data_IF_144625092207
#
_entry.id   IF_144625092207
#
_cell.length_a   1.000
_cell.length_b   1.000
_cell.length_c   1.000
_cell.angle_alpha   90.00
_cell.angle_beta   90.00
_cell.angle_gamma   90.00
#
_symmetry.space_group_name_H-M   'P 1'
#
loop_
_entity.id
_entity.type
_entity.pdbx_description
1 polymer ?
#
# COMPACT_ATOMS: atom_id res chain seq x y z
N UNK A 1 46.91 -15.95 -16.43
CA UNK A 1 45.04 -15.70 -16.06
C UNK A 1 45.40 -14.37 -16.64
N UNK A 2 44.39 -13.74 -17.64
CA UNK A 2 44.71 -12.84 -17.54
C UNK A 2 43.52 -11.66 -17.57
N UNK A 3 44.36 -10.53 -17.03
CA UNK A 3 43.37 -9.62 -15.81
C UNK A 3 41.99 -9.39 -16.79
N UNK A 4 41.26 -9.74 -17.79
CA UNK A 4 40.76 -9.34 -18.77
C UNK A 4 39.43 -10.28 -18.31
N UNK A 5 40.27 -11.51 -17.97
CA UNK A 5 39.07 -12.74 -17.73
C UNK A 5 38.93 -12.52 -16.38
N UNK A 6 39.62 -11.94 -15.18
CA UNK A 6 39.21 -12.04 -14.10
C UNK A 6 38.25 -10.86 -13.70
N UNK A 7 37.97 -9.62 -14.76
CA UNK A 7 37.61 -8.68 -14.67
C UNK A 7 36.04 -9.53 -15.04
N UNK A 8 35.78 -9.62 -16.43
CA UNK A 8 34.60 -10.67 -16.38
C UNK A 8 33.92 -11.49 -15.49
N UNK A 9 35.09 -12.06 -14.83
CA UNK A 9 34.36 -12.93 -13.44
C UNK A 9 33.79 -12.56 -12.87
N UNK A 10 34.62 -11.25 -12.06
CA UNK A 10 34.03 -10.15 -11.09
C UNK A 10 32.59 -9.10 -11.49
N UNK A 11 32.75 -8.94 -13.03
CA UNK A 11 31.05 -8.51 -13.22
C UNK A 11 29.85 -9.51 -13.27
N UNK A 12 29.74 -10.77 -13.43
CA UNK A 12 28.61 -11.62 -13.10
C UNK A 12 28.65 -11.82 -11.27
N UNK A 13 29.26 -11.43 -10.75
CA UNK A 13 28.95 -11.76 -9.51
C UNK A 13 27.92 -10.82 -8.61
N UNK A 14 27.54 -9.51 -9.57
CA UNK A 14 27.00 -8.30 -8.84
C UNK A 14 26.05 -7.99 -9.10
N UNK A 15 25.20 -9.35 -9.42
CA UNK A 15 23.75 -9.21 -10.17
C UNK A 15 22.90 -9.66 -9.04
N UNK A 16 22.55 -9.18 -8.46
CA UNK A 16 21.38 -9.35 -7.11
C UNK A 16 20.49 -9.78 -7.59
N UNK A 17 19.71 -10.60 -7.68
CA UNK A 17 18.49 -11.06 -8.05
C UNK A 17 16.67 -10.17 -7.13
N UNK A 18 16.18 -9.67 -7.88
CA UNK A 18 15.03 -9.38 -7.45
C UNK A 18 14.17 -10.31 -7.45
N UNK A 19 13.18 -10.59 -6.43
CA UNK A 19 12.52 -11.26 -5.57
C UNK A 19 11.00 -10.75 -5.65
N UNK A 20 10.08 -11.31 -6.38
CA UNK A 20 8.64 -10.60 -6.24
C UNK A 20 8.19 -10.67 -5.02
N UNK A 21 7.37 -10.12 -4.26
CA UNK A 21 6.75 -10.39 -3.30
C UNK A 21 5.01 -9.64 -3.23
N UNK A 22 4.25 -9.95 -2.68
CA UNK A 22 3.20 -9.35 -2.49
C UNK A 22 3.00 -8.77 -1.01
N UNK A 23 2.46 -7.54 -0.81
CA UNK A 23 2.06 -6.85 0.22
C UNK A 23 0.61 -6.52 0.76
N UNK A 24 -0.25 -7.03 0.02
CA UNK A 24 -1.67 -7.48 0.42
C UNK A 24 -1.21 -8.05 1.76
N UNK A 25 -2.18 -7.22 2.78
CA UNK A 25 -2.24 -7.84 4.16
C UNK A 25 -3.39 -8.86 4.68
N UNK A 26 -3.47 -9.42 5.48
CA UNK A 26 -4.92 -10.69 5.64
C UNK A 26 -5.99 -9.53 6.55
N UNK A 27 -7.17 -9.75 5.58
CA UNK A 27 -8.01 -8.96 5.42
C UNK A 27 -9.07 -9.36 6.38
N UNK A 28 -8.83 -10.43 7.69
CA UNK A 28 -9.61 -10.76 8.80
C UNK A 28 -9.41 -10.02 10.14
N UNK A 29 -8.13 -9.13 9.98
CA UNK A 29 -8.46 -8.04 10.93
C UNK A 29 -9.51 -6.58 10.81
N UNK A 30 -9.90 -6.86 9.17
CA UNK A 30 -10.91 -5.75 8.77
C UNK A 30 -12.21 -6.15 8.67
N UNK A 31 -12.64 -6.52 9.99
CA UNK A 31 -14.27 -6.95 10.64
C UNK A 31 -15.51 -5.24 10.05
N UNK A 32 -16.51 -5.46 9.67
CA UNK A 32 -17.60 -4.83 9.16
C UNK A 32 -18.01 -4.36 10.51
N UNK A 33 -18.47 -2.88 10.70
CA UNK A 33 -18.64 -2.00 11.10
C UNK A 33 -20.31 -2.03 11.15
N UNK A 34 -20.86 -1.98 12.45
CA UNK A 34 -22.58 -1.95 12.39
C UNK A 34 -23.00 -0.69 12.08
N UNK A 35 -21.96 0.28 12.30
CA UNK A 35 -22.72 1.41 12.19
C UNK A 35 -21.76 2.26 10.88
N UNK A 36 -22.57 2.36 9.79
CA UNK A 36 -21.80 2.66 8.37
C UNK A 36 -22.55 4.44 8.22
N UNK A 37 -21.52 5.35 8.07
CA UNK A 37 -21.89 6.98 7.54
C UNK A 37 -22.74 6.73 6.47
N UNK A 38 -23.93 7.66 6.39
CA UNK A 38 -24.94 7.05 5.23
C UNK A 38 -24.23 8.27 4.38
N UNK A 39 -23.51 8.21 3.52
CA UNK A 39 -22.11 8.94 2.68
C UNK A 39 -22.18 7.32 1.63
N UNK A 40 -21.96 8.16 0.35
CA UNK A 40 -21.54 6.65 -0.84
C UNK A 40 -20.21 8.38 -1.59
N UNK A 41 -19.50 7.55 -0.98
CA UNK A 41 -17.86 8.22 -1.70
C UNK A 41 -17.22 7.15 -2.54
N UNK A 42 -16.14 8.11 -3.31
CA UNK A 42 -15.39 7.17 -4.45
C UNK A 42 -13.81 6.84 -3.85
N UNK A 43 -12.94 6.01 -4.61
CA UNK A 43 -11.61 6.36 -4.30
C UNK A 43 -11.17 6.28 -6.00
N UNK A 44 -9.94 7.07 -5.89
CA UNK A 44 -9.45 7.11 -7.34
C UNK A 44 -7.60 6.86 -6.83
N UNK A 45 -7.24 5.77 -7.69
CA UNK A 45 -6.01 5.24 -8.10
C UNK A 45 -5.42 5.46 -9.73
N UNK A 46 -4.56 6.62 -10.19
CA UNK A 46 -4.60 6.56 -11.27
C UNK A 46 -4.07 5.33 -12.22
N UNK A 47 -4.08 5.26 -13.14
CA UNK A 47 -3.51 4.04 -13.92
C UNK A 47 -2.23 3.79 -14.10
N UNK A 48 -1.59 4.73 -14.04
CA UNK A 48 0.44 4.09 -13.96
C UNK A 48 0.32 3.91 -12.58
N UNK A 49 -0.43 4.65 -11.38
CA UNK A 49 0.07 4.08 -10.59
C UNK A 49 0.09 2.30 -9.81
N UNK A 50 -1.42 2.11 -10.52
CA UNK A 50 -1.88 0.77 -10.61
C UNK A 50 -0.55 -0.48 -11.04
N UNK A 51 -0.62 0.14 -11.85
CA UNK A 51 0.67 -0.53 -12.75
C UNK A 51 1.78 -0.75 -12.09
N UNK A 52 2.45 0.59 -10.97
CA UNK A 52 3.86 0.41 -10.82
C UNK A 52 4.31 -0.38 -10.00
N UNK A 53 5.10 -1.04 -10.78
CA UNK A 53 6.36 -1.96 -10.11
C UNK A 53 7.48 -0.98 -9.01
N UNK A 54 7.48 -1.19 -7.94
CA UNK A 54 8.45 -0.79 -6.82
C UNK A 54 9.45 -2.16 -6.55
N UNK A 55 10.72 -1.56 -6.55
CA UNK A 55 12.13 -2.56 -6.10
C UNK A 55 12.12 -1.54 -5.01
N UNK A 56 13.10 -2.85 -3.86
CA UNK A 56 13.40 -2.45 -2.60
C UNK A 56 14.56 -3.05 -1.91
N UNK A 57 15.21 -2.75 -0.98
CA UNK A 57 16.32 -3.97 -0.58
C UNK A 57 15.91 -5.04 0.34
N UNK A 58 16.07 -6.29 -0.04
CA UNK A 58 16.25 -6.91 0.92
C UNK A 58 17.30 -7.45 1.24
N UNK A 59 17.94 -8.57 2.30
CA UNK A 59 19.01 -9.27 2.59
C UNK A 59 19.88 -9.39 1.32
N UNK A 60 21.23 -10.01 2.02
CA UNK A 60 22.36 -10.46 1.06
C UNK A 60 22.25 -9.60 0.09
N UNK A 61 22.42 -8.11 -0.42
CA UNK A 61 22.81 -7.73 -2.01
C UNK A 61 21.33 -8.17 -2.77
N UNK A 62 20.40 -8.84 -2.31
CA UNK A 62 18.71 -8.92 -3.74
C UNK A 62 18.04 -7.80 -3.26
N UNK A 63 17.14 -8.05 -3.84
CA UNK A 63 15.88 -7.00 -3.98
C UNK A 63 14.58 -7.57 -4.08
N UNK A 64 13.91 -6.54 -2.90
CA UNK A 64 12.35 -7.35 -3.85
C UNK A 64 11.15 -6.66 -4.88
N UNK A 65 10.69 -6.72 -5.34
CA UNK A 65 10.08 -5.95 -6.10
C UNK A 65 8.34 -6.46 -5.50
N UNK A 66 7.72 -5.20 -5.89
CA UNK A 66 5.82 -5.58 -5.63
C UNK A 66 5.05 -4.62 -6.17
N UNK A 67 3.96 -4.39 -6.31
CA UNK A 67 2.99 -3.47 -6.44
C UNK A 67 2.27 -2.55 -5.88
N UNK A 68 2.27 -1.52 -5.21
CA UNK A 68 2.07 -1.23 -4.06
C UNK A 68 0.62 -0.73 -3.86
N UNK A 69 0.17 -0.28 -5.29
CA UNK A 69 -1.41 0.33 -5.11
C UNK A 69 -2.61 -1.10 -5.61
N UNK A 70 -1.90 -1.94 -6.57
CA UNK A 70 -2.60 -2.73 -6.93
C UNK A 70 -2.74 -3.85 -5.68
N UNK A 71 -1.57 -4.39 -4.86
CA UNK A 71 -1.44 -5.12 -3.55
C UNK A 71 -2.43 -4.42 -2.75
N UNK A 72 -2.29 -3.03 -2.50
CA UNK A 72 -3.30 -2.41 -1.10
C UNK A 72 -5.07 -1.91 -1.77
N UNK A 73 -5.24 -2.17 -3.11
CA UNK A 73 -6.93 -1.79 -3.68
C UNK A 73 -7.63 -2.26 -2.71
N UNK A 74 -7.37 -3.40 -2.46
CA UNK A 74 -8.67 -4.14 -2.11
C UNK A 74 -8.74 -4.14 -0.67
N UNK A 75 -8.06 -3.39 0.21
CA UNK A 75 -7.80 -3.35 1.33
C UNK A 75 -8.83 -1.80 2.25
N UNK A 76 -8.19 -0.68 0.49
CA UNK A 76 -8.31 0.57 0.78
C UNK A 76 -9.93 0.21 0.44
N UNK A 77 -10.40 -0.29 -0.18
CA UNK A 77 -11.71 -0.43 -0.60
C UNK A 77 -12.41 -1.02 0.84
N UNK A 78 -12.12 -2.08 1.45
CA UNK A 78 -12.77 -2.82 2.23
C UNK A 78 -12.50 -2.07 3.10
N UNK A 79 -11.44 -0.98 3.69
CA UNK A 79 -11.95 0.07 5.29
C UNK A 79 -12.72 1.54 4.78
N UNK A 80 -13.15 1.66 3.51
CA UNK A 80 -13.82 2.75 3.20
C UNK A 80 -15.33 1.75 2.79
N UNK A 81 -15.77 0.65 2.49
CA UNK A 81 -16.99 -0.17 2.63
C UNK A 81 -17.25 -0.20 4.15
N UNK A 82 -16.49 -0.78 4.88
CA UNK A 82 -16.61 -0.66 6.44
C UNK A 82 -17.04 0.78 7.08
N UNK A 83 -16.72 1.89 6.17
CA UNK A 83 -17.09 3.11 6.92
C UNK A 83 -18.29 4.06 6.24
N UNK A 84 -18.19 3.80 5.49
CA UNK A 84 -19.35 4.32 3.81
C UNK A 84 -20.56 3.30 3.49
N UNK A 85 -21.36 3.94 3.47
CA UNK A 85 -22.65 3.19 2.91
C UNK A 85 -22.07 2.48 1.13
N UNK A 86 -21.96 3.24 0.46
CA UNK A 86 -21.63 3.20 -0.67
C UNK A 86 -20.08 3.40 -1.17
N UNK A 87 -19.22 2.34 -2.10
CA UNK A 87 -18.19 2.90 -2.23
C UNK A 87 -17.67 2.58 -3.49
N UNK A 88 -17.54 3.48 -4.37
CA UNK A 88 -17.55 3.41 -6.14
C UNK A 88 -15.81 3.51 -6.57
N UNK A 89 -15.21 3.05 -7.34
CA UNK A 89 -13.97 3.11 -7.90
C UNK A 89 -14.30 4.20 -9.10
N UNK A 90 -13.20 5.10 -8.62
CA UNK A 90 -13.47 6.19 -10.12
C UNK A 90 -11.92 6.16 -10.94
N UNK A 91 -12.61 6.16 -12.06
CA UNK A 91 -11.54 6.25 -13.35
C UNK A 91 -10.91 7.24 -13.46
N UNK A 92 -11.76 8.41 -13.45
CA UNK A 92 -11.25 9.81 -13.76
C UNK A 92 -11.50 10.71 -12.80
N UNK A 93 -11.26 11.39 -11.92
CA UNK A 93 -11.73 13.11 -11.08
C UNK A 93 -11.98 14.22 -11.89
N UNK A 94 -12.50 14.04 -13.39
CA UNK A 94 -13.13 14.59 -14.23
C UNK A 94 -14.31 14.33 -14.51
N UNK A 95 -14.34 13.10 -14.65
CA UNK A 95 -15.83 12.36 -14.68
C UNK A 95 -17.04 12.50 -13.65
N UNK A 96 -17.13 13.99 -14.20
CA UNK A 96 -18.27 15.12 -13.16
C UNK A 96 -19.79 13.94 -13.52
N UNK A 97 -19.98 13.73 -14.44
CA UNK A 97 -21.16 12.87 -14.58
C UNK A 97 -21.16 11.38 -14.19
N UNK A 98 -20.38 10.93 -13.83
CA UNK A 98 -20.44 9.32 -13.15
C UNK A 98 -20.34 9.85 -11.83
N UNK A 99 -19.51 10.94 -10.80
CA UNK A 99 -19.67 11.33 -9.66
C UNK A 99 -21.10 11.62 -9.01
N UNK A 100 -21.64 12.54 -10.33
CA UNK A 100 -22.88 12.81 -9.83
C UNK A 100 -24.06 12.57 -9.81
N UNK A 101 -24.26 11.14 -10.76
CA UNK A 101 -25.01 10.06 -10.84
C UNK A 101 -24.75 9.33 -9.92
N UNK A 102 -24.09 9.15 -9.24
CA UNK A 102 -23.70 8.20 -7.99
C UNK A 102 -23.67 8.77 -6.84
N UNK A 103 -24.15 9.79 -6.68
CA UNK A 103 -24.04 10.62 -5.03
C UNK A 103 -22.86 11.02 -4.23
N UNK A 104 -21.54 11.07 -5.14
CA UNK A 104 -20.32 10.81 -4.30
C UNK A 104 -20.07 12.03 -3.95
N UNK A 105 -20.31 12.01 -2.51
CA UNK A 105 -19.92 12.98 -1.77
C UNK A 105 -18.02 13.21 -1.28
N UNK A 106 -17.23 12.60 -1.52
CA UNK A 106 -15.57 12.75 -1.28
C UNK A 106 -15.33 11.54 -2.00
N UNK A 107 -14.05 11.95 -2.48
CA UNK A 107 -13.47 10.73 -3.37
C UNK A 107 -11.90 10.87 -2.46
N UNK A 108 -11.88 9.53 -2.10
CA UNK A 108 -10.37 9.02 -1.60
C UNK A 108 -9.15 8.86 -2.43
N UNK A 109 -7.88 9.30 -2.08
CA UNK A 109 -7.04 9.47 -3.13
C UNK A 109 -5.43 8.80 -2.12
N UNK A 110 -5.00 7.65 -2.09
CA UNK A 110 -4.21 7.06 -1.89
C UNK A 110 -2.74 7.76 -2.00
N UNK A 111 -1.77 8.05 -1.38
CA UNK A 111 -0.26 8.10 -1.65
C UNK A 111 0.40 7.18 -1.19
N UNK A 112 0.96 6.08 -1.59
CA UNK A 112 2.21 5.23 -1.35
C UNK A 112 3.16 5.53 -1.38
N UNK A 113 4.48 5.35 -0.28
CA UNK A 113 5.68 5.44 -0.30
C UNK A 113 6.46 3.82 0.56
N UNK A 114 6.86 3.52 0.20
CA UNK A 114 7.67 1.94 0.66
C UNK A 114 8.62 1.79 0.75
N UNK A 115 9.46 1.31 1.64
CA UNK A 115 10.56 1.13 1.50
C UNK A 115 11.33 -0.56 2.53
N UNK A 116 11.91 -0.87 2.11
CA UNK A 116 12.38 -1.91 3.08
C UNK A 116 13.77 -2.25 3.30
N UNK A 117 13.90 -3.36 4.37
CA UNK A 117 16.04 -3.69 4.46
C UNK A 117 15.69 -4.61 5.49
N UNK A 118 16.52 -5.72 5.22
CA UNK A 118 16.91 -6.48 5.93
C UNK A 118 18.47 -6.34 7.06
N UNK A 119 17.85 -6.87 8.28
CA UNK A 119 19.04 -7.04 9.60
C UNK A 119 20.31 -8.36 8.80
N UNK A 120 20.29 -8.80 8.11
CA UNK A 120 20.62 -10.29 7.87
C UNK A 120 20.84 -10.08 6.20
N UNK A 121 22.53 -10.16 6.32
CA UNK A 121 23.64 -10.64 5.29
C UNK A 121 23.11 -11.50 4.46
N UNK A 122 22.94 -12.64 5.14
CA UNK A 122 22.74 -13.96 4.58
C UNK A 122 21.15 -14.45 4.16
N UNK A 123 20.22 -13.67 3.94
CA UNK A 123 18.77 -14.10 3.62
C UNK A 123 18.37 -12.98 2.86
N UNK A 124 17.91 -13.51 1.72
CA UNK A 124 17.04 -12.23 0.76
C UNK A 124 15.69 -11.59 1.27
N UNK A 125 14.76 -11.74 2.17
CA UNK A 125 13.31 -11.69 2.30
C UNK A 125 13.90 -10.75 3.26
N UNK A 126 12.99 -9.55 3.40
CA UNK A 126 13.29 -8.12 3.98
C UNK A 126 12.88 -8.91 5.41
N UNK A 127 13.51 -8.74 6.67
CA UNK A 127 12.77 -8.63 7.74
C UNK A 127 12.25 -6.95 8.10
N UNK A 128 12.15 -6.16 7.76
CA UNK A 128 11.53 -4.98 8.09
C UNK A 128 11.17 -4.45 6.48
N UNK A 129 9.77 -3.99 7.01
CA UNK A 129 9.47 -3.03 5.65
C UNK A 129 8.46 -2.12 6.23
N UNK A 130 9.04 -0.60 5.54
CA UNK A 130 8.27 0.49 5.54
C UNK A 130 6.90 0.95 4.95
N UNK A 131 5.51 1.80 5.47
CA UNK A 131 5.39 2.15 4.44
C UNK A 131 4.81 3.67 5.32
N UNK A 132 4.72 4.81 4.26
CA UNK A 132 4.21 5.49 4.27
C UNK A 132 3.01 6.04 3.20
N UNK A 133 1.85 5.82 4.13
CA UNK A 133 0.22 6.10 3.41
C UNK A 133 -0.27 7.57 3.72
N UNK A 134 -0.06 8.14 2.56
CA UNK A 134 -0.74 9.57 3.06
C UNK A 134 -2.52 9.32 1.85
N UNK A 135 -3.38 9.89 2.95
CA UNK A 135 -4.61 9.52 1.77
C UNK A 135 -5.35 10.98 2.09
N UNK A 136 -5.74 11.09 1.09
CA UNK A 136 -6.50 12.69 0.66
C UNK A 136 -8.68 12.29 0.67
N UNK A 137 -9.05 13.18 1.22
CA UNK A 137 -10.52 13.11 0.83
C UNK A 137 -10.65 14.32 0.09
N UNK A 138 -10.89 14.61 -1.28
CA UNK A 138 -11.40 15.82 -1.45
C UNK A 138 -12.98 15.36 -1.99
N UNK A 139 -13.60 16.67 -2.37
CA UNK A 139 -15.12 17.23 -2.81
C UNK A 139 -14.70 16.84 -4.57
N UNK A 140 -16.24 17.10 -5.34
CA UNK A 140 -16.32 16.42 -6.44
C UNK A 140 -15.46 17.91 -7.26
N UNK A 141 -15.29 19.29 -6.75
CA UNK A 141 -14.82 20.35 -7.19
C UNK A 141 -13.54 20.36 -7.09
N UNK A 142 -12.65 18.80 -6.27
CA UNK A 142 -11.11 19.45 -6.03
C UNK A 142 -10.50 19.42 -5.00
N UNK A 143 -11.34 20.10 -4.08
CA UNK A 143 -10.95 21.19 -2.92
C UNK A 143 -10.82 19.90 -1.71
N UNK A 144 -9.90 19.80 -1.22
CA UNK A 144 -9.23 18.91 -0.01
C UNK A 144 -9.46 19.41 0.99
N UNK A 145 -10.51 18.31 1.81
CA UNK A 145 -11.06 18.71 2.81
C UNK A 145 -11.14 17.54 4.17
N UNK A 146 -9.46 16.85 3.83
CA UNK A 146 -9.37 15.99 4.58
C UNK A 146 -8.31 15.48 4.17
N UNK A 147 -6.76 15.19 5.13
CA UNK A 147 -5.48 14.57 4.44
C UNK A 147 -4.85 14.23 5.44
N UNK A 148 -4.22 12.76 5.75
CA UNK A 148 -3.71 11.87 6.37
C UNK A 148 -2.62 11.01 6.59
N UNK A 149 -1.58 11.50 6.90
CA UNK A 149 -0.32 10.91 6.74
C UNK A 149 0.29 9.47 7.79
N UNK A 150 0.25 8.78 7.59
CA UNK A 150 0.15 7.52 8.62
C UNK A 150 1.65 6.70 7.95
N UNK A 151 2.58 6.72 9.03
CA UNK A 151 4.30 5.69 9.11
C UNK A 151 4.39 4.53 9.93
N UNK A 152 4.37 3.75 9.56
CA UNK A 152 4.60 2.15 9.94
C UNK A 152 5.52 1.53 9.22
N UNK A 153 5.95 1.00 10.86
CA UNK A 153 6.69 -0.48 10.31
C UNK A 153 6.61 -1.68 10.31
N UNK A 154 6.40 -2.68 9.58
CA UNK A 154 6.22 -4.37 9.78
C UNK A 154 7.56 -4.97 10.13
N UNK A 155 7.53 -5.81 10.73
CA UNK A 155 8.83 -6.77 11.11
C UNK A 155 8.77 -7.83 10.99
N UNK A 156 9.63 -8.88 10.42
CA UNK A 156 9.47 -10.38 10.27
C UNK A 156 10.78 -10.79 11.04
N UNK A 157 10.80 -12.03 11.88
CA UNK A 157 11.98 -12.53 12.33
C UNK A 157 12.05 -14.20 11.51
N UNK A 158 13.79 -14.71 11.61
CA UNK A 158 13.81 -15.27 10.69
C UNK A 158 12.75 -16.41 10.71
N UNK A 159 12.60 -17.43 12.04
CA UNK A 159 11.70 -18.29 12.14
C UNK A 159 10.11 -18.41 11.48
N UNK A 160 9.49 -16.93 11.46
CA UNK A 160 8.33 -16.90 11.33
C UNK A 160 8.53 -16.49 9.60
N UNK A 161 9.52 -15.53 8.72
CA UNK A 161 9.16 -15.48 7.50
C UNK A 161 9.68 -16.74 6.80
N UNK A 162 10.33 -18.15 6.99
CA UNK A 162 10.87 -18.68 5.92
C UNK A 162 9.58 -19.45 5.28
N UNK A 163 8.16 -19.06 6.00
CA UNK A 163 6.79 -19.91 5.70
C UNK A 163 6.20 -18.46 4.51
N UNK A 164 6.69 -17.19 4.97
CA UNK A 164 5.86 -16.30 4.31
C UNK A 164 6.93 -15.14 3.82
N UNK A 165 7.47 -15.13 2.87
CA UNK A 165 8.48 -13.72 2.42
C UNK A 165 8.05 -12.86 2.65
N UNK A 166 6.41 -12.77 2.55
CA UNK A 166 5.95 -11.27 2.14
C UNK A 166 5.72 -10.76 3.85
N UNK A 167 6.03 -11.72 4.85
CA UNK A 167 5.35 -10.89 6.00
C UNK A 167 5.58 -10.02 6.59
N UNK A 168 7.06 -9.38 6.72
CA UNK A 168 6.98 -8.19 7.31
C UNK A 168 6.16 -7.06 6.33
N UNK A 169 6.48 -7.29 4.83
CA UNK A 169 5.54 -6.18 4.10
C UNK A 169 3.78 -6.27 4.21
N UNK A 170 3.66 -7.56 4.26
CA UNK A 170 1.74 -7.71 4.88
C UNK A 170 1.42 -7.32 6.19
N UNK A 171 2.27 -7.05 7.37
CA UNK A 171 2.44 -6.73 8.44
C UNK A 171 2.40 -5.08 8.43
N UNK A 172 2.99 -4.16 7.97
CA UNK A 172 2.72 -3.27 7.70
C UNK A 172 2.21 -2.46 6.94
N UNK A 173 1.87 -3.50 6.25
CA UNK A 173 -0.10 -2.97 4.92
C UNK A 173 -1.00 -2.62 5.95
N UNK A 174 -0.98 -4.09 6.86
CA UNK A 174 -1.98 -4.13 7.51
C UNK A 174 -2.41 -3.05 9.06
N UNK A 175 -1.20 -2.78 9.59
CA UNK A 175 -0.69 -1.66 10.36
C UNK A 175 -1.11 -0.39 9.66
N UNK A 176 -1.18 -0.31 8.68
CA UNK A 176 -0.90 1.05 7.96
C UNK A 176 -2.84 1.36 7.60
N UNK A 177 -3.33 0.09 7.01
CA UNK A 177 -4.87 0.22 6.91
C UNK A 177 -5.75 0.14 7.78
N UNK A 178 -5.29 -0.24 9.76
CA UNK A 178 -5.94 -0.33 10.51
C UNK A 178 -6.00 1.21 10.98
N UNK A 179 -4.58 2.05 10.82
CA UNK A 179 -4.74 3.33 11.26
C UNK A 179 -5.42 4.14 10.51
N UNK A 180 -5.49 3.80 8.92
CA UNK A 180 -6.64 4.69 8.38
C UNK A 180 -7.96 4.61 8.60
N UNK A 181 -7.82 3.14 9.06
CA UNK A 181 -10.05 2.96 9.52
C UNK A 181 -10.37 4.00 10.74
N UNK A 182 -8.89 3.71 11.49
CA UNK A 182 -9.32 4.52 12.92
C UNK A 182 -9.36 5.77 12.91
N UNK A 183 -8.42 6.69 11.82
CA UNK A 183 -8.37 8.17 11.46
C UNK A 183 -9.65 8.57 10.85
N UNK A 184 -10.34 7.34 10.25
CA UNK A 184 -11.84 8.20 9.50
C UNK A 184 -12.85 7.73 10.55
N UNK A 185 -12.63 6.70 11.54
CA UNK A 185 -13.52 7.55 12.87
C UNK A 185 -13.81 8.47 13.66
N UNK A 186 -13.00 9.07 13.56
CA UNK A 186 -12.81 10.31 14.55
C UNK A 186 -12.75 11.60 13.61
N UNK A 187 -13.55 11.30 12.51
CA UNK A 187 -13.74 12.70 11.30
C UNK A 187 -14.74 13.56 11.56
N UNK A 188 -15.78 14.44 12.13
CA UNK A 188 -16.64 15.17 12.32
C UNK A 188 -17.13 15.39 10.81
N UNK A 189 -16.18 15.87 9.88
CA UNK A 189 -16.43 16.12 8.04
C UNK A 189 -17.27 15.12 7.58
N UNK A 190 -17.15 13.43 8.14
CA UNK A 190 -17.68 12.47 7.48
C UNK A 190 -18.76 12.29 8.28
N UNK A 191 -19.27 12.53 9.35
CA UNK A 191 -20.93 12.34 9.90
C UNK A 191 -21.53 13.91 9.75
N UNK A 192 -21.28 15.02 9.39
CA UNK A 192 -21.93 15.74 9.04
C UNK A 192 -22.46 15.95 7.66
#
# INVERSE_FOLDING_TARGET
MDIKFLAIVFAFVLSGCSHQIQINPDMKEFTTSDQKIDKTVGYFIAKDDISKSVTTPGGGGDSVTYQPYKDTETVLYTVLMNKFSDVYKVDSLEDNNFIEKNNIRYIFIPKLVTNSSSGSAFTWPPTKFMISLTCQAIKSEGEVVWEKSIDVEGDAEFDEFKSDFSLAARRATEKAFIKLAQELDNQPIFTK
#
